data_IF_091611567176
#
_entry.id   IF_091611567176
#
_cell.length_a   1.000
_cell.length_b   1.000
_cell.length_c   1.000
_cell.angle_alpha   90.00
_cell.angle_beta   90.00
_cell.angle_gamma   90.00
#
_symmetry.space_group_name_H-M   'P 1'
#
loop_
_entity.id
_entity.type
_entity.pdbx_description
1 polymer ?
#
# COMPACT_ATOMS: atom_id res chain seq x y z
N UNK A 1 -4.66 17.48 5.21
CA UNK A 1 -4.19 16.30 5.27
C UNK A 1 -4.27 15.34 3.89
N UNK A 2 -3.79 14.57 3.14
CA UNK A 2 -3.96 14.44 1.34
C UNK A 2 -3.37 12.93 1.15
N UNK A 3 -4.29 12.05 0.58
CA UNK A 3 -3.74 11.32 0.12
C UNK A 3 -3.92 11.03 -1.39
N UNK A 4 -3.22 11.15 -2.11
CA UNK A 4 -3.08 10.96 -3.61
C UNK A 4 -3.50 9.10 -3.68
N UNK A 5 -4.49 8.72 -4.66
CA UNK A 5 -4.71 7.50 -5.20
C UNK A 5 -5.09 7.83 -6.13
N UNK A 6 -4.51 7.20 -7.47
CA UNK A 6 -4.73 6.81 -8.62
C UNK A 6 -4.55 5.29 -9.34
N UNK A 7 -5.44 5.08 -10.38
CA UNK A 7 -5.29 3.73 -11.28
C UNK A 7 -5.16 4.13 -11.94
N UNK A 8 -3.73 3.59 -12.51
CA UNK A 8 -2.95 3.60 -13.48
C UNK A 8 -3.29 2.54 -14.92
N UNK A 9 -3.03 2.72 -16.17
CA UNK A 9 -3.82 2.46 -17.00
C UNK A 9 -3.31 1.11 -17.30
N UNK A 10 -1.97 0.97 -16.49
CA UNK A 10 -1.49 -0.57 -16.81
C UNK A 10 -2.36 -1.43 -15.01
N UNK A 11 -3.39 -0.88 -14.68
CA UNK A 11 -3.84 -1.61 -13.76
C UNK A 11 -3.50 -1.60 -12.61
N UNK A 12 -2.53 -0.70 -12.26
CA UNK A 12 -1.86 -0.99 -10.98
C UNK A 12 -2.32 0.72 -10.05
N UNK A 13 -2.90 0.21 -8.85
CA UNK A 13 -2.91 1.59 -8.21
C UNK A 13 -1.83 2.52 -7.35
N UNK A 14 -1.85 3.81 -7.81
CA UNK A 14 -0.33 4.68 -6.99
C UNK A 14 -1.26 5.30 -5.94
N UNK A 15 -0.51 5.28 -4.99
CA UNK A 15 -0.55 5.47 -3.42
C UNK A 15 0.05 6.83 -3.10
N UNK A 16 0.26 7.61 -2.45
CA UNK A 16 1.31 8.17 -1.58
C UNK A 16 0.06 8.92 -0.88
N UNK A 17 1.15 8.99 0.86
CA UNK A 17 0.13 9.60 1.65
C UNK A 17 1.20 11.23 2.27
N UNK A 18 0.27 12.32 2.09
CA UNK A 18 1.24 13.20 2.61
C UNK A 18 1.12 13.45 4.28
N UNK A 19 2.00 13.76 5.05
CA UNK A 19 1.89 14.34 6.42
C UNK A 19 1.71 12.50 7.41
N UNK A 20 1.02 13.38 8.29
CA UNK A 20 0.39 12.05 9.26
C UNK A 20 -0.33 11.23 8.72
N UNK A 21 -0.33 10.04 8.85
CA UNK A 21 -1.02 8.68 8.17
C UNK A 21 -1.89 8.86 10.02
N UNK A 22 -3.65 9.26 10.10
CA UNK A 22 -4.42 9.13 11.17
C UNK A 22 -5.58 7.54 10.44
N UNK A 23 -6.92 8.09 11.49
CA UNK A 23 -7.74 6.91 10.98
C UNK A 23 -8.72 7.61 9.94
N UNK A 24 -8.65 8.86 9.77
CA UNK A 24 -9.10 9.76 9.13
C UNK A 24 -8.94 9.38 7.43
N UNK A 25 -7.34 9.74 7.26
CA UNK A 25 -6.79 9.26 6.05
C UNK A 25 -6.91 7.73 5.85
N UNK A 26 -6.20 6.94 6.91
CA UNK A 26 -7.18 5.52 6.49
C UNK A 26 -8.60 4.82 6.00
N UNK A 27 -9.55 5.89 6.93
CA UNK A 27 -10.76 5.79 6.54
C UNK A 27 -11.25 6.37 4.94
N UNK A 28 -10.80 7.50 4.22
CA UNK A 28 -10.24 8.08 3.20
C UNK A 28 -9.79 7.30 1.75
N UNK A 29 -8.57 6.45 2.47
CA UNK A 29 -8.07 5.66 1.12
C UNK A 29 -9.03 4.61 1.37
N UNK A 30 -9.45 3.96 2.41
CA UNK A 30 -10.25 2.81 2.44
C UNK A 30 -11.27 3.16 1.24
N UNK A 31 -11.83 3.95 1.56
CA UNK A 31 -13.38 4.68 0.46
C UNK A 31 -12.74 4.19 -0.76
N UNK A 32 -11.55 5.26 -1.00
CA UNK A 32 -11.19 5.04 -2.59
C UNK A 32 -10.88 4.02 -2.99
N UNK A 33 -10.43 2.90 -2.41
CA UNK A 33 -9.64 2.02 -2.76
C UNK A 33 -10.95 0.79 -2.80
N UNK A 34 -12.31 1.11 -2.29
CA UNK A 34 -13.19 -0.27 -1.83
C UNK A 34 -13.83 -0.48 -3.50
N UNK A 35 -13.83 0.73 -4.71
CA UNK A 35 -15.05 -0.05 -5.80
C UNK A 35 -13.59 -0.78 -6.62
N UNK A 36 -12.35 -0.72 -6.50
CA UNK A 36 -11.37 -1.18 -7.33
C UNK A 36 -10.97 -2.48 -6.56
N UNK A 37 -11.16 -2.47 -5.10
CA UNK A 37 -10.85 -3.98 -4.21
C UNK A 37 -12.74 -5.16 -4.60
N UNK A 38 -13.73 -4.14 -5.17
CA UNK A 38 -14.67 -4.95 -5.29
C UNK A 38 -14.77 -5.69 -6.69
N UNK A 39 -13.87 -4.89 -7.59
CA UNK A 39 -13.80 -5.63 -8.66
C UNK A 39 -12.80 -6.67 -8.52
N UNK A 40 -11.43 -6.61 -8.24
CA UNK A 40 -10.52 -7.77 -7.89
C UNK A 40 -11.09 -9.35 -6.99
N UNK A 41 -10.58 -10.20 -7.86
CA UNK A 41 -10.16 -11.66 -6.85
C UNK A 41 -9.08 -11.61 -6.99
N UNK A 42 -9.17 -13.22 -5.77
CA UNK A 42 -7.98 -13.45 -5.59
C UNK A 42 -6.64 -14.11 -6.64
N UNK A 43 -7.42 -14.60 -7.73
CA UNK A 43 -6.99 -15.02 -8.78
C UNK A 43 -6.88 -13.89 -9.72
N UNK A 44 -7.15 -12.29 -9.39
CA UNK A 44 -6.52 -10.93 -10.31
C UNK A 44 -6.71 -10.28 -9.24
N UNK A 45 -5.45 -10.28 -8.07
CA UNK A 45 -5.47 -9.09 -7.05
C UNK A 45 -5.39 -7.71 -7.39
N UNK A 46 -5.28 -6.86 -6.41
CA UNK A 46 -5.47 -5.56 -6.80
C UNK A 46 -3.32 -4.96 -6.41
N UNK A 47 -3.17 -4.44 -6.97
CA UNK A 47 -1.83 -4.48 -6.86
C UNK A 47 -1.26 -2.71 -6.71
N UNK A 48 -0.41 -2.73 -5.96
CA UNK A 48 -0.24 -1.28 -5.15
C UNK A 48 1.48 -1.08 -5.58
N UNK A 49 1.80 0.95 -5.89
CA UNK A 49 2.67 1.50 -5.72
C UNK A 49 2.98 2.13 -4.65
N UNK A 50 2.86 2.23 -3.59
CA UNK A 50 2.73 2.86 -2.26
C UNK A 50 4.20 4.10 -2.11
N UNK A 51 3.95 5.49 -2.85
CA UNK A 51 5.13 6.06 -2.68
C UNK A 51 5.01 6.57 -1.06
N UNK A 52 6.19 6.40 -0.55
CA UNK A 52 6.13 6.88 0.94
C UNK A 52 7.15 8.73 1.42
N UNK A 53 7.52 9.32 -0.09
CA UNK A 53 8.42 10.49 -0.44
C UNK A 53 7.93 11.10 0.72
N UNK A 54 6.42 11.80 0.77
CA UNK A 54 6.22 12.52 1.69
C UNK A 54 5.33 12.36 3.06
N UNK A 55 5.75 10.88 3.37
CA UNK A 55 4.90 10.45 4.27
C UNK A 55 5.29 10.85 6.11
N UNK A 56 4.93 11.60 6.66
CA UNK A 56 5.76 11.98 8.55
C UNK A 56 5.18 10.92 9.32
N UNK A 57 4.63 10.74 9.67
CA UNK A 57 4.52 10.00 10.88
C UNK A 57 3.16 8.75 10.67
N UNK A 58 2.67 8.02 11.54
CA UNK A 58 1.73 6.86 11.42
C UNK A 58 0.83 7.07 12.58
N UNK A 59 -0.19 7.45 13.10
CA UNK A 59 -0.54 6.64 14.19
C UNK A 59 -1.11 5.42 14.73
N UNK A 60 -0.73 5.00 16.08
CA UNK A 60 -0.65 3.67 16.09
C UNK A 60 -2.13 3.27 15.75
N UNK A 61 -3.70 3.80 15.82
CA UNK A 61 -4.87 3.30 15.83
C UNK A 61 -4.67 3.01 14.01
N UNK A 62 -4.30 3.75 12.95
CA UNK A 62 -3.87 3.70 11.43
C UNK A 62 -3.02 2.30 11.24
N UNK A 63 -2.28 2.45 12.23
CA UNK A 63 -1.27 0.59 11.95
C UNK A 63 -1.78 -0.30 11.97
N UNK A 64 -2.89 -0.62 12.99
CA UNK A 64 -3.44 -1.42 13.52
C UNK A 64 -5.11 -1.79 12.46
N UNK A 65 -5.45 -0.72 12.19
CA UNK A 65 -6.80 -0.58 10.81
C UNK A 65 -5.92 -1.31 9.26
N UNK A 66 -4.26 -1.11 9.04
CA UNK A 66 -3.53 -1.41 7.62
C UNK A 66 -3.35 -2.70 8.21
N UNK A 67 -3.54 -3.27 9.38
CA UNK A 67 -3.36 -4.79 9.66
C UNK A 67 -4.48 -5.47 9.06
N UNK A 68 -5.36 -5.18 9.89
CA UNK A 68 -7.02 -5.52 9.41
C UNK A 68 -6.76 -5.77 7.56
N UNK A 69 -6.92 -4.67 6.88
CA UNK A 69 -6.91 -3.95 5.72
C UNK A 69 -6.07 -4.98 4.64
N UNK A 70 -4.48 -4.83 5.36
CA UNK A 70 -3.98 -5.73 4.63
C UNK A 70 -4.03 -7.87 4.46
N UNK A 71 -5.09 -8.17 5.40
CA UNK A 71 -5.17 -9.46 5.16
C UNK A 71 -6.46 -9.60 4.42
N UNK A 72 -7.01 -8.77 4.00
CA UNK A 72 -7.10 -8.76 2.28
C UNK A 72 -6.87 -9.58 1.56
N UNK A 73 -7.67 -11.09 1.02
CA UNK A 73 -6.89 -11.58 -0.52
C UNK A 73 -7.04 -11.18 -1.58
N UNK A 74 -7.65 -10.03 -1.80
CA UNK A 74 -7.81 -9.20 -2.76
C UNK A 74 -6.94 -8.45 -2.84
N UNK A 75 -5.81 -8.20 -2.29
CA UNK A 75 -5.10 -7.30 -2.71
C UNK A 75 -4.17 -8.03 -2.48
N UNK A 76 -3.15 -7.77 -3.62
CA UNK A 76 -2.18 -8.40 -4.32
C UNK A 76 -0.96 -7.74 -3.84
N UNK A 77 0.39 -8.08 -4.42
CA UNK A 77 1.87 -7.38 -4.58
C UNK A 77 1.35 -5.80 -4.15
N UNK A 78 2.27 -5.64 -2.82
CA UNK A 78 2.71 -3.47 -2.83
C UNK A 78 4.50 -3.26 -3.14
N UNK A 79 4.50 -2.66 -4.05
CA UNK A 79 5.55 -1.90 -3.84
C UNK A 79 5.76 -0.89 -3.12
N UNK A 80 6.85 -0.57 -2.11
CA UNK A 80 7.16 0.38 -1.77
C UNK A 80 8.27 0.91 -1.90
N UNK A 81 8.11 2.70 -2.65
CA UNK A 81 8.75 3.52 -3.02
C UNK A 81 9.62 4.66 -2.21
N UNK A 82 10.39 5.17 -2.13
CA UNK A 82 10.73 6.42 -1.56
C UNK A 82 10.46 6.10 0.43
N UNK A 83 10.71 4.82 0.98
CA UNK A 83 10.28 4.48 1.99
C UNK A 83 11.64 5.52 3.28
N UNK A 84 11.28 5.95 4.24
CA UNK A 84 11.91 6.63 4.87
C UNK A 84 12.45 5.51 6.17
N UNK A 85 13.17 5.46 6.71
CA UNK A 85 13.42 4.95 7.73
C UNK A 85 12.41 4.20 9.12
N UNK A 86 11.73 5.10 9.36
CA UNK A 86 10.39 4.81 10.40
C UNK A 86 9.17 3.86 9.40
N UNK A 87 9.23 4.43 7.98
CA UNK A 87 8.06 3.60 7.29
C UNK A 87 8.63 2.12 6.69
N UNK A 88 9.69 2.41 6.38
CA UNK A 88 10.47 0.35 6.58
C UNK A 88 10.23 -0.43 7.52
N UNK A 89 10.18 0.16 8.64
CA UNK A 89 10.11 -0.62 10.05
C UNK A 89 8.57 -0.72 10.09
N UNK A 90 7.46 -0.05 10.20
CA UNK A 90 6.12 -0.05 10.14
C UNK A 90 5.49 -1.09 9.17
N UNK A 91 6.18 -0.80 7.81
CA UNK A 91 6.36 -1.96 6.43
C UNK A 91 6.62 -3.39 7.17
N UNK A 92 7.76 -3.20 7.61
CA UNK A 92 8.20 -4.57 8.00
C UNK A 92 7.08 -5.32 9.04
N UNK A 93 6.97 -4.35 10.18
CA UNK A 93 5.76 -5.15 10.88
C UNK A 93 4.57 -5.55 10.43
N UNK A 94 4.14 -4.81 9.68
CA UNK A 94 2.97 -5.32 8.78
C UNK A 94 3.17 -6.67 8.07
N UNK A 95 3.95 -6.65 7.40
CA UNK A 95 4.62 -7.49 6.45
C UNK A 95 4.92 -8.93 7.59
N UNK A 96 4.91 -8.78 8.67
CA UNK A 96 5.34 -10.01 9.52
C UNK A 96 4.21 -10.36 10.32
N UNK A 97 2.92 -9.33 10.51
CA UNK A 97 1.68 -9.25 11.58
C UNK A 97 0.74 -10.59 10.02
N UNK A 98 0.42 -9.92 8.76
CA UNK A 98 -0.11 -10.22 7.92
C UNK A 98 0.50 -11.95 7.40
N UNK A 99 1.68 -12.10 7.78
CA UNK A 99 2.29 -13.63 6.61
C UNK A 99 2.67 -12.79 5.30
N UNK A 100 2.55 -11.97 4.78
CA UNK A 100 2.56 -11.09 3.49
C UNK A 100 3.98 -10.66 3.12
N UNK A 101 4.98 -11.32 3.81
CA UNK A 101 6.13 -10.88 3.61
C UNK A 101 7.23 -11.04 2.12
N UNK A 102 6.27 -11.89 1.33
CA UNK A 102 6.71 -12.34 -0.28
C UNK A 102 5.87 -11.12 -1.29
N UNK A 103 4.46 -10.73 -0.91
CA UNK A 103 3.86 -9.55 -1.64
C UNK A 103 3.97 -8.48 -1.39
N UNK A 104 4.99 -8.07 -0.54
CA UNK A 104 5.35 -6.52 -0.21
C UNK A 104 7.10 -6.21 0.39
N UNK A 105 7.60 -5.56 -1.28
CA UNK A 105 8.46 -5.26 -1.14
C UNK A 105 9.32 -3.44 -1.47
N UNK A 106 10.73 -3.27 -1.23
CA UNK A 106 10.66 -2.34 -1.09
C UNK A 106 11.96 -1.77 -2.42
N UNK A 107 11.22 -0.86 -3.20
CA UNK A 107 12.31 -0.87 -4.28
C UNK A 107 12.70 0.90 -4.41
N UNK A 108 13.85 1.23 -5.10
CA UNK A 108 14.74 2.46 -5.20
C UNK A 108 14.00 3.07 -6.56
N UNK A 109 13.50 2.25 -7.04
CA UNK A 109 12.51 3.02 -8.41
C UNK A 109 11.48 2.77 -8.76
N UNK A 110 10.54 3.68 -9.29
CA UNK A 110 9.20 3.04 -9.31
C UNK A 110 9.41 1.92 -10.70
N UNK A 111 10.32 2.24 -11.71
CA UNK A 111 10.77 0.63 -12.51
C UNK A 111 10.58 -0.46 -12.55
N UNK A 112 11.54 -0.18 -11.49
CA UNK A 112 11.93 -1.58 -10.55
C UNK A 112 10.62 -2.19 -9.91
N UNK A 113 9.62 -1.58 -9.20
CA UNK A 113 8.49 -1.60 -8.86
C UNK A 113 7.64 -1.96 -9.86
N UNK A 114 7.59 -1.40 -10.91
CA UNK A 114 6.14 -1.83 -12.04
C UNK A 114 6.68 -2.65 -12.60
N UNK A 115 8.29 -3.37 -12.61
CA UNK A 115 8.64 -5.02 -13.69
C UNK A 115 8.05 -5.70 -12.67
N UNK A 116 8.55 -5.91 -11.33
CA UNK A 116 7.98 -6.93 -10.23
C UNK A 116 6.51 -6.81 -10.19
N UNK A 117 5.62 -6.05 -9.78
CA UNK A 117 4.61 -6.46 -9.91
C UNK A 117 3.92 -6.58 -11.31
N UNK A 118 4.57 -6.49 -12.31
CA UNK A 118 4.25 -7.42 -13.51
C UNK A 118 4.45 -9.03 -14.19
N UNK A 119 5.73 -9.08 -13.04
CA UNK A 119 6.44 -9.98 -13.43
C UNK A 119 5.54 -11.39 -12.47
N UNK A 120 4.40 -11.75 -13.25
CA UNK A 120 3.95 -12.89 -12.73
C UNK A 120 4.59 -14.55 -13.00
#
# INVERSE_FOLDING_TARGET
MGNVLEKRADGLIYSRFVGVVDDAAVEEFKRHVAPYLAEATAESPLHFIADAAEEGSWAFSARREFTHYFEDKRLGKVAITNANRFTRVVATFLMKATGRSDEVRFFETEKQAVQWLKAS
#
